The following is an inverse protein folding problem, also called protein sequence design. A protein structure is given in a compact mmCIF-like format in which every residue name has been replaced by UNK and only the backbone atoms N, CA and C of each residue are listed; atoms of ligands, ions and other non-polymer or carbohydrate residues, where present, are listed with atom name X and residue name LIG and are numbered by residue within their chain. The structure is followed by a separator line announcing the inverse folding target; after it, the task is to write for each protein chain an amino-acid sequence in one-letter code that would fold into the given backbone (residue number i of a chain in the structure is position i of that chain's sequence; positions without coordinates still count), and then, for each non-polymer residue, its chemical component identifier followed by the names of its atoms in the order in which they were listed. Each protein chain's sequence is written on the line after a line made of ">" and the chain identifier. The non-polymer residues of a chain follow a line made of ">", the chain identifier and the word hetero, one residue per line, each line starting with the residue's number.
data_IF_658104405761
#
_entry.id   IF_658104405761
#
_cell.length_a   1.000
_cell.length_b   1.000
_cell.length_c   1.000
_cell.angle_alpha   90.00
_cell.angle_beta   90.00
_cell.angle_gamma   90.00
#
_symmetry.space_group_name_H-M   'P 1'
#
loop_
_entity.id
_entity.type
_entity.pdbx_description
1 polymer ?
#
# COMPACT_ATOMS: atom_id res chain seq x y z
N UNK A 1 10.06 -29.99 -2.91
CA UNK A 1 10.52 -29.60 -3.58
C UNK A 1 11.49 -28.31 -2.69
N UNK A 2 12.31 -28.81 -2.17
CA UNK A 2 13.16 -27.22 -1.42
C UNK A 2 13.47 -26.29 -2.43
N UNK A 3 12.55 -25.80 -2.43
CA UNK A 3 12.59 -23.98 -3.32
C UNK A 3 14.25 -23.62 -2.25
N UNK A 4 15.57 -23.68 -3.22
CA UNK A 4 16.88 -23.16 -3.07
C UNK A 4 16.55 -21.68 -2.88
N UNK A 5 16.85 -21.24 -1.47
CA UNK A 5 17.34 -20.00 -1.49
C UNK A 5 18.28 -19.33 -2.44
N UNK A 6 17.45 -18.36 -4.15
CA UNK A 6 18.68 -18.06 -4.12
C UNK A 6 18.97 -16.60 -3.35
N UNK A 7 20.07 -16.00 -2.80
CA UNK A 7 20.35 -15.07 -3.18
C UNK A 7 19.91 -13.87 -3.78
N UNK A 8 18.95 -12.84 -3.82
CA UNK A 8 18.98 -12.46 -4.71
C UNK A 8 19.62 -10.86 -4.84
N UNK A 9 20.05 -10.58 -5.77
CA UNK A 9 21.28 -9.59 -5.68
C UNK A 9 20.26 -8.06 -5.42
N UNK A 10 20.80 -6.76 -4.90
CA UNK A 10 20.18 -5.94 -4.50
C UNK A 10 20.60 -5.68 -5.53
N UNK A 11 19.37 -4.40 -6.21
CA UNK A 11 19.65 -3.30 -6.64
C UNK A 11 21.26 -2.40 -6.99
N UNK A 12 22.01 -2.45 -7.59
CA UNK A 12 23.17 -1.97 -8.21
C UNK A 12 23.22 -0.56 -7.57
N UNK A 13 23.56 -0.20 -6.17
CA UNK A 13 23.07 1.45 -5.30
C UNK A 13 22.37 1.76 -5.35
N UNK A 14 21.24 1.25 -4.66
CA UNK A 14 20.03 1.38 -3.96
C UNK A 14 20.00 0.79 -2.48
N UNK A 15 20.43 -0.46 -2.45
CA UNK A 15 20.26 -1.25 -1.49
C UNK A 15 21.02 -2.69 -1.58
N UNK A 16 21.68 -2.88 -1.08
CA UNK A 16 22.84 -4.10 -0.36
C UNK A 16 21.44 -5.26 0.42
N UNK A 17 21.88 -6.52 0.00
CA UNK A 17 21.48 -7.50 0.96
C UNK A 17 21.15 -7.49 2.30
N UNK A 18 22.19 -6.66 2.82
CA UNK A 18 22.75 -6.29 4.53
C UNK A 18 21.43 -5.27 4.88
N UNK A 19 22.09 -4.52 3.86
CA UNK A 19 20.91 -3.06 4.54
C UNK A 19 19.47 -3.55 3.86
N UNK A 20 18.92 -4.69 3.19
CA UNK A 20 17.42 -4.88 3.05
C UNK A 20 17.45 -5.91 4.10
N UNK A 21 18.21 -7.09 5.00
CA UNK A 21 18.08 -7.36 5.83
C UNK A 21 18.00 -6.53 7.48
N UNK A 22 18.76 -5.47 7.89
CA UNK A 22 18.91 -4.71 8.70
C UNK A 22 17.42 -4.11 8.90
N UNK A 23 16.63 -3.18 7.51
CA UNK A 23 15.38 -2.64 7.40
C UNK A 23 14.65 -3.72 7.94
N UNK A 24 14.31 -4.90 7.54
CA UNK A 24 13.28 -6.09 7.95
C UNK A 24 13.45 -6.26 9.33
N UNK A 25 14.44 -6.63 9.99
CA UNK A 25 14.95 -6.56 11.36
C UNK A 25 14.58 -5.11 12.12
N UNK A 26 14.55 -4.22 11.19
CA UNK A 26 14.44 -2.65 12.22
C UNK A 26 12.57 -2.51 12.52
N UNK A 27 11.91 -3.03 11.06
CA UNK A 27 10.52 -3.49 10.91
C UNK A 27 10.34 -4.54 12.27
N UNK A 28 10.49 -5.66 12.26
CA UNK A 28 10.72 -6.57 12.78
C UNK A 28 11.09 -6.26 14.44
N UNK A 29 11.73 -4.97 15.19
CA UNK A 29 11.80 -4.81 16.61
C UNK A 29 10.73 -3.15 16.87
N UNK A 30 10.10 -3.37 15.92
CA UNK A 30 8.94 -2.15 16.38
C UNK A 30 7.71 -3.21 16.09
N UNK A 31 7.60 -4.77 15.65
CA UNK A 31 6.43 -5.65 15.55
C UNK A 31 5.87 -5.88 16.98
N UNK A 32 4.85 -5.90 17.89
CA UNK A 32 3.97 -6.24 18.56
C UNK A 32 4.35 -7.84 18.58
N UNK A 33 4.58 -8.06 20.24
CA UNK A 33 4.30 -9.98 20.71
C UNK A 33 2.77 -10.25 20.04
N UNK A 34 2.05 -9.31 19.62
CA UNK A 34 0.47 -10.27 19.29
C UNK A 34 0.53 -10.35 17.21
N UNK A 35 1.93 -9.63 16.70
CA UNK A 35 1.79 -9.42 15.16
C UNK A 35 1.44 -8.29 14.78
N UNK A 36 0.87 -7.22 15.41
CA UNK A 36 0.56 -5.88 15.40
C UNK A 36 1.76 -5.11 14.82
N UNK A 37 1.85 -4.30 13.80
CA UNK A 37 3.31 -3.14 13.04
C UNK A 37 2.48 -1.78 13.62
N UNK A 38 2.84 -1.48 14.26
CA UNK A 38 2.31 0.17 14.31
C UNK A 38 3.42 1.31 13.28
N UNK A 39 3.20 2.13 13.44
CA UNK A 39 3.70 3.14 12.82
C UNK A 39 5.43 3.24 13.17
N UNK A 40 5.61 3.43 14.45
CA UNK A 40 6.75 3.50 15.14
C UNK A 40 6.29 2.50 16.94
N UNK A 41 7.44 2.42 17.70
CA UNK A 41 7.19 1.75 18.73
C UNK A 41 6.42 2.81 19.79
N UNK A 42 5.17 2.96 20.07
CA UNK A 42 4.75 3.67 21.28
C UNK A 42 3.19 4.49 19.88
N UNK A 43 3.72 4.66 19.29
CA UNK A 43 2.20 5.35 18.34
C UNK A 43 1.99 4.18 18.20
N UNK A 44 0.18 5.00 16.83
CA UNK A 44 -0.63 4.10 16.95
C UNK A 44 -0.33 2.58 15.71
N UNK A 45 -0.99 1.99 15.12
CA UNK A 45 -1.56 1.24 14.07
C UNK A 45 -2.67 1.16 13.36
N UNK A 46 -2.49 1.73 12.19
CA UNK A 46 -3.43 1.23 11.30
C UNK A 46 -3.19 0.61 10.10
N UNK A 47 -4.44 -0.22 9.29
CA UNK A 47 -4.73 -1.25 8.92
C UNK A 47 -3.81 -0.92 7.51
N UNK A 48 -3.41 -0.14 6.86
CA UNK A 48 -2.94 0.40 5.62
C UNK A 48 -1.27 0.02 5.91
N UNK A 49 -0.87 0.93 6.64
CA UNK A 49 0.58 1.18 6.78
C UNK A 49 1.10 -0.14 7.62
N UNK A 50 0.25 -1.16 9.05
CA UNK A 50 0.59 -2.46 8.90
C UNK A 50 0.77 -3.22 7.91
N UNK A 51 -0.18 -3.64 7.08
CA UNK A 51 -0.16 -4.30 5.86
C UNK A 51 0.91 -3.98 4.63
N UNK A 52 1.62 -2.45 5.01
CA UNK A 52 2.47 -2.53 3.87
C UNK A 52 3.87 -3.06 4.28
N UNK A 53 3.40 -2.36 5.92
CA UNK A 53 4.84 -3.32 6.63
C UNK A 53 5.04 -4.62 6.85
N UNK A 54 4.16 -5.60 6.85
CA UNK A 54 3.70 -7.42 6.24
C UNK A 54 4.14 -7.45 5.29
N UNK A 55 3.51 -6.92 3.89
CA UNK A 55 4.28 -7.09 2.87
C UNK A 55 6.09 -7.27 2.42
N UNK A 56 6.30 -5.60 3.56
CA UNK A 56 8.24 -5.87 3.40
C UNK A 56 8.61 -6.76 3.79
N UNK A 57 8.18 -7.25 4.84
CA UNK A 57 8.59 -8.36 5.59
C UNK A 57 8.64 -10.11 5.11
N UNK A 58 7.84 -9.84 3.85
CA UNK A 58 7.54 -11.12 3.17
C UNK A 58 9.00 -10.82 1.94
N UNK A 59 8.73 -9.67 1.45
CA UNK A 59 9.83 -9.74 0.33
C UNK A 59 11.09 -9.29 0.83
N UNK A 60 11.18 -9.50 2.23
CA UNK A 60 12.20 -9.95 2.51
C UNK A 60 12.66 -11.13 2.81
N UNK A 61 11.81 -12.07 2.83
CA UNK A 61 11.73 -13.42 3.81
C UNK A 61 11.41 -13.83 5.03
N UNK A 62 10.94 -12.41 5.56
CA UNK A 62 10.48 -12.86 7.12
C UNK A 62 8.72 -13.24 7.34
N UNK A 63 8.79 -14.12 6.32
CA UNK A 63 7.46 -14.58 6.15
C UNK A 63 6.57 -15.20 7.87
N UNK A 64 7.61 -15.72 8.42
CA UNK A 64 6.69 -15.74 9.99
C UNK A 64 6.35 -14.99 10.29
N UNK A 65 7.20 -13.28 10.42
CA UNK A 65 6.46 -11.82 11.20
C UNK A 65 5.17 -11.60 10.22
N UNK A 66 5.74 -11.49 8.84
CA UNK A 66 4.10 -11.40 8.12
C UNK A 66 2.97 -12.28 7.78
N UNK A 67 3.06 -13.58 8.37
CA UNK A 67 2.15 -13.76 8.68
C UNK A 67 0.98 -13.48 9.70
N UNK A 68 2.34 -13.43 10.93
CA UNK A 68 2.10 -12.94 12.51
C UNK A 68 1.01 -11.52 12.41
N UNK A 69 1.58 -11.00 11.70
CA UNK A 69 0.63 -9.46 11.19
C UNK A 69 -0.70 -9.81 10.24
N UNK A 70 -0.63 -10.49 9.80
CA UNK A 70 -1.81 -11.19 8.96
C UNK A 70 -2.86 -11.62 9.72
N UNK A 71 -2.55 -12.53 11.00
CA UNK A 71 -3.41 -13.02 11.89
C UNK A 71 -3.74 -12.14 13.18
N UNK A 72 -2.97 -10.67 13.26
CA UNK A 72 -3.19 -9.51 14.07
C UNK A 72 -4.73 -9.40 13.05
N UNK A 73 -4.57 -9.18 12.16
CA UNK A 73 -5.78 -8.79 11.35
C UNK A 73 -6.65 -9.39 11.23
N UNK A 74 -6.64 -11.01 11.57
CA UNK A 74 -7.79 -11.58 11.48
C UNK A 74 -8.66 -11.61 12.67
N UNK A 75 -7.76 -11.60 13.70
CA UNK A 75 -8.45 -11.40 15.40
C UNK A 75 -9.07 -10.11 15.80
N UNK A 76 -8.46 -8.94 14.86
CA UNK A 76 -9.14 -7.70 15.28
C UNK A 76 -10.20 -7.14 14.02
N UNK A 77 -10.66 -8.11 12.77
CA UNK A 77 -11.74 -7.58 12.21
C UNK A 77 -13.13 -7.72 13.07
N UNK A 78 -13.96 -6.23 12.92
CA UNK A 78 -15.09 -6.11 13.97
C UNK A 78 -15.89 -7.24 13.19
N UNK A 79 -17.16 -7.57 13.24
CA UNK A 79 -18.05 -8.15 13.19
C UNK A 79 -18.76 -7.70 11.72
N UNK A 80 -18.68 -6.51 11.62
CA UNK A 80 -19.32 -6.18 10.25
C UNK A 80 -18.24 -6.48 9.04
N UNK A 81 -17.23 -6.53 9.04
CA UNK A 81 -16.16 -7.21 8.53
C UNK A 81 -14.79 -5.83 7.70
N UNK A 82 -14.84 -4.90 8.99
CA UNK A 82 -13.70 -3.83 9.05
C UNK A 82 -12.81 -3.45 9.76
N UNK A 83 -12.14 -2.84 9.75
CA UNK A 83 -11.18 -2.54 10.84
C UNK A 83 -10.86 -0.92 11.25
N UNK A 84 -11.19 -0.25 12.45
CA UNK A 84 -10.96 0.67 13.03
C UNK A 84 -9.56 1.14 12.38
N UNK A 85 -10.44 2.59 11.98
CA UNK A 85 -9.12 3.56 11.54
C UNK A 85 -7.71 4.24 12.31
N UNK A 86 -7.55 3.82 13.79
CA UNK A 86 -6.17 3.11 14.61
C UNK A 86 -6.78 2.93 15.71
N UNK A 87 -5.55 2.44 16.12
CA UNK A 87 -5.45 1.22 17.54
C UNK A 87 -4.00 1.66 17.97
N UNK A 88 -4.50 2.19 19.39
CA UNK A 88 -3.58 2.49 20.67
C UNK A 88 -2.16 1.38 20.60
N UNK A 89 -1.20 1.81 20.65
CA UNK A 89 0.27 0.83 21.15
C UNK A 89 0.59 0.49 22.59
N UNK A 90 -0.69 0.89 23.19
CA UNK A 90 -0.95 0.43 24.86
C UNK A 90 -1.41 -1.00 25.33
N UNK A 91 -1.44 -1.67 24.36
CA UNK A 91 -1.80 -3.00 24.89
C UNK A 91 -2.34 -3.77 24.16
N UNK A 92 -3.61 -4.21 24.55
CA UNK A 92 -4.44 -5.69 23.73
C UNK A 92 -5.26 -4.01 22.39
N UNK A 93 -5.57 -4.21 21.15
CA UNK A 93 -5.67 -3.70 19.92
C UNK A 93 -7.09 -2.50 20.62
N UNK A 94 -6.48 -1.50 21.27
CA UNK A 94 -7.63 -0.66 21.78
C UNK A 94 -7.92 0.38 20.70
N UNK A 95 -9.07 0.71 20.28
CA UNK A 95 -9.30 1.93 19.47
C UNK A 95 -8.85 2.73 19.78
N UNK A 96 -7.82 3.31 19.03
CA UNK A 96 -7.57 4.82 18.74
C UNK A 96 -8.50 5.94 18.08
N UNK A 97 -9.12 5.56 17.19
CA UNK A 97 -10.02 5.92 15.95
C UNK A 97 -11.26 4.87 16.12
N UNK A 98 -12.19 4.99 16.17
CA UNK A 98 -13.38 3.79 16.15
C UNK A 98 -13.90 4.02 14.82
N UNK A 99 -13.35 5.06 13.96
CA UNK A 99 -13.94 5.80 12.37
C UNK A 99 -13.62 4.15 11.25
N UNK A 100 -13.53 4.26 10.90
CA UNK A 100 -13.76 2.35 9.56
C UNK A 100 -13.11 3.49 8.17
N UNK A 101 -11.95 3.43 7.47
CA UNK A 101 -11.77 4.00 6.17
C UNK A 101 -11.73 2.86 5.24
N UNK A 102 -12.47 3.47 4.64
CA UNK A 102 -12.67 2.12 3.44
C UNK A 102 -11.93 1.47 2.79
N UNK A 103 -10.44 2.53 2.46
CA UNK A 103 -9.51 1.64 1.82
C UNK A 103 -8.35 1.01 2.61
N UNK A 104 -8.26 1.44 4.10
CA UNK A 104 -8.21 0.23 5.30
C UNK A 104 -8.16 -0.70 5.49
N UNK A 105 -9.84 -0.65 5.25
CA UNK A 105 -10.40 -2.08 5.19
C UNK A 105 -10.40 -2.64 3.95
N UNK A 106 -9.82 -2.15 3.07
CA UNK A 106 -10.26 -2.70 1.46
C UNK A 106 -8.35 -3.47 1.53
N UNK A 107 -7.31 -2.95 1.94
CA UNK A 107 -5.72 -2.95 1.77
C UNK A 107 -5.72 -4.44 2.11
N UNK A 108 -5.97 -4.74 3.18
CA UNK A 108 -5.42 -6.56 3.55
C UNK A 108 -6.07 -7.56 2.52
N UNK A 109 -6.80 -7.39 1.30
CA UNK A 109 -6.70 -8.75 0.32
C UNK A 109 -5.33 -7.94 -0.73
N UNK A 110 -4.76 -7.39 -0.39
CA UNK A 110 -3.50 -6.86 -1.34
C UNK A 110 -2.64 -7.67 -0.48
N UNK A 111 -2.27 -7.43 0.43
CA UNK A 111 -1.69 -8.20 2.20
C UNK A 111 -1.33 -9.75 1.23
N UNK A 112 -2.80 -10.09 1.93
CA UNK A 112 -3.12 -11.59 1.85
C UNK A 112 -2.79 -12.17 0.35
N UNK A 113 -2.91 -11.25 -0.96
CA UNK A 113 -2.20 -12.21 -2.24
C UNK A 113 -1.14 -12.23 -2.22
N UNK A 114 -0.31 -10.81 -2.02
CA UNK A 114 1.17 -11.01 -1.53
C UNK A 114 1.82 -12.12 -0.72
N UNK A 115 1.12 -12.00 0.44
CA UNK A 115 1.83 -13.64 1.08
C UNK A 115 1.67 -14.61 0.25
N UNK A 116 0.59 -14.79 -0.01
CA UNK A 116 0.23 -16.41 -0.50
C UNK A 116 1.30 -16.31 -2.24
N UNK A 117 1.33 -15.30 -3.08
CA UNK A 117 2.48 -15.07 -4.11
C UNK A 117 3.84 -15.74 -3.46
N UNK A 118 4.27 -14.64 -2.42
CA UNK A 118 5.37 -14.95 -1.60
C UNK A 118 6.02 -16.81 -1.00
N UNK A 119 4.70 -17.11 -0.59
CA UNK A 119 5.34 -18.41 0.37
C UNK A 119 4.02 -19.64 -0.45
N UNK A 120 3.39 -19.61 -1.28
CA UNK A 120 2.25 -20.46 -1.85
C UNK A 120 1.74 -21.20 -0.69
N UNK A 121 1.64 -20.74 0.80
CA UNK A 121 0.56 -21.04 1.23
C UNK A 121 -0.25 -21.07 1.85
N UNK A 122 -1.09 -22.49 1.24
CA UNK A 122 -2.75 -22.48 1.04
C UNK A 122 -3.11 -23.01 1.96
N UNK A 123 -2.80 -23.18 2.83
CA UNK A 123 -3.54 -23.32 4.31
C UNK A 123 -3.96 -21.70 4.82
N UNK A 124 -2.37 -20.72 4.62
CA UNK A 124 -2.53 -19.36 4.89
C UNK A 124 -3.63 -18.74 4.22
N UNK A 125 -4.08 -18.99 2.81
CA UNK A 125 -4.58 -18.83 1.86
C UNK A 125 -6.39 -18.66 2.17
N UNK A 126 -6.75 -20.28 2.73
CA UNK A 126 -7.77 -20.41 3.11
C UNK A 126 -8.47 -19.70 4.14
N UNK A 127 -7.40 -20.02 5.39
CA UNK A 127 -7.97 -18.97 6.67
C UNK A 127 -8.21 -17.94 6.72
N UNK A 128 -7.33 -16.95 6.04
CA UNK A 128 -7.85 -15.45 5.08
C UNK A 128 -8.50 -15.35 4.00
N UNK A 129 -9.30 -15.82 3.39
CA UNK A 129 -10.27 -15.87 2.38
C UNK A 129 -11.60 -15.43 3.41
N UNK A 130 -12.32 -15.58 4.25
CA UNK A 130 -13.09 -15.24 4.95
C UNK A 130 -13.20 -13.81 5.48
N UNK A 131 -11.78 -13.57 6.17
CA UNK A 131 -11.40 -12.22 6.35
C UNK A 131 -11.38 -11.30 5.16
N UNK A 132 -10.83 -11.71 4.38
CA UNK A 132 -10.78 -10.64 2.86
C UNK A 132 -12.54 -10.40 2.52
N UNK A 133 -13.29 -11.42 2.46
CA UNK A 133 -14.54 -11.34 2.05
C UNK A 133 -15.18 -10.37 3.13
N UNK A 134 -15.12 -10.38 4.13
CA UNK A 134 -15.94 -9.69 4.96
C UNK A 134 -15.29 -8.55 4.63
N UNK A 135 -14.41 -8.11 4.46
CA UNK A 135 -13.76 -6.84 4.20
C UNK A 135 -14.32 -6.31 3.07
N UNK A 136 -14.05 -6.85 1.78
CA UNK A 136 -14.71 -6.46 0.20
C UNK A 136 -16.17 -6.00 0.78
N UNK A 137 -16.92 -6.45 1.54
CA UNK A 137 -17.94 -6.47 1.54
C UNK A 137 -19.05 -5.48 2.30
N UNK A 138 -17.93 -4.98 3.21
CA UNK A 138 -17.97 -4.02 4.16
C UNK A 138 -17.77 -2.96 3.11
N UNK A 139 -16.65 -2.71 2.63
CA UNK A 139 -16.08 -1.69 1.88
C UNK A 139 -17.26 -1.31 0.92
N UNK A 140 -17.63 -2.76 -0.37
CA UNK A 140 -18.84 -2.35 -0.95
C UNK A 140 -19.89 -1.70 -1.03
N UNK A 141 -20.46 -1.29 0.41
CA UNK A 141 -21.49 -0.81 1.14
C UNK A 141 -21.11 0.55 0.88
N UNK A 142 -19.96 0.82 0.80
CA UNK A 142 -19.62 2.40 0.50
C UNK A 142 -19.27 3.12 -1.47
N UNK A 143 -19.81 2.11 -1.98
CA UNK A 143 -19.82 2.35 -3.40
C UNK A 143 -20.62 3.42 -3.72
N UNK A 144 -20.52 4.30 -4.25
CA UNK A 144 -21.70 5.43 -4.83
C UNK A 144 -22.66 5.48 -6.64
N UNK A 145 -23.59 5.67 -6.77
CA UNK A 145 -23.72 5.33 -8.25
C UNK A 145 -22.68 5.72 -9.31
N UNK A 146 -22.33 6.46 -8.81
CA UNK A 146 -21.22 6.81 -9.87
C UNK A 146 -20.09 6.29 -10.06
N UNK A 147 -19.28 5.18 -9.19
CA UNK A 147 -18.58 3.92 -8.91
C UNK A 147 -17.83 4.48 -8.27
N UNK A 148 -17.24 5.57 -7.92
CA UNK A 148 -16.40 6.58 -6.59
C UNK A 148 -16.92 5.43 -5.31
N UNK A 149 -15.32 5.71 -4.44
CA UNK A 149 -15.66 5.00 -3.17
C UNK A 149 -16.12 6.19 -1.62
N UNK A 150 -16.87 5.82 -1.10
CA UNK A 150 -17.07 6.49 -0.22
C UNK A 150 -15.65 6.60 0.61
N UNK A 151 -15.47 7.15 1.64
CA UNK A 151 -13.89 7.27 2.06
C UNK A 151 -13.94 6.50 3.32
N UNK A 152 -15.06 6.75 4.53
CA UNK A 152 -14.92 7.10 5.22
C UNK A 152 -16.34 6.68 6.34
N UNK A 153 -16.41 5.73 7.02
CA UNK A 153 -17.84 5.60 7.93
C UNK A 153 -16.72 6.62 9.66
N UNK A 154 -17.90 7.20 9.80
CA UNK A 154 -17.56 7.76 10.87
C UNK A 154 -17.97 7.00 12.43
N UNK A 155 -17.44 7.43 13.70
CA UNK A 155 -17.90 6.17 15.08
C UNK A 155 -19.76 6.35 14.87
N UNK A 156 -20.02 7.22 14.73
CA UNK A 156 -21.28 7.15 14.45
C UNK A 156 -22.42 6.26 13.66
N UNK A 157 -21.80 5.43 12.85
CA UNK A 157 -22.29 4.63 12.02
C UNK A 157 -22.45 5.82 10.46
N UNK A 158 -22.23 6.55 10.46
CA UNK A 158 -22.94 7.72 9.30
C UNK A 158 -21.49 7.75 8.54
N UNK A 159 -21.81 7.65 6.95
CA UNK A 159 -20.92 8.05 5.69
C UNK A 159 -20.28 9.47 5.85
N UNK A 160 -19.08 9.69 5.90
CA UNK A 160 -18.58 10.82 6.00
C UNK A 160 -18.43 11.57 4.28
N UNK A 161 -18.95 12.70 4.28
CA UNK A 161 -19.10 13.12 2.89
C UNK A 161 -17.79 13.19 1.33
N UNK A 162 -18.15 12.92 0.20
CA UNK A 162 -17.14 12.77 -0.44
C UNK A 162 -16.72 11.44 -0.46
N UNK A 163 -15.11 11.65 -1.81
CA UNK A 163 -14.62 10.39 -2.24
C UNK A 163 -13.14 10.80 -1.99
N UNK A 164 -12.34 9.82 -1.72
CA UNK A 164 -10.63 10.46 -2.16
C UNK A 164 -9.93 9.24 -3.30
N UNK A 165 -9.30 10.21 -3.70
CA UNK A 165 -9.09 9.63 -5.04
C UNK A 165 -8.03 8.49 -5.37
N UNK A 166 -6.98 8.82 -4.06
CA UNK A 166 -6.48 8.16 -3.73
C UNK A 166 -6.84 6.42 -2.78
N UNK A 167 -7.77 6.98 -1.95
CA UNK A 167 -8.10 5.92 -1.64
C UNK A 167 -9.18 4.80 -2.08
N UNK A 168 -9.92 5.59 -3.14
CA UNK A 168 -10.43 4.97 -4.74
C UNK A 168 -9.55 4.12 -5.64
N UNK A 169 -8.38 4.70 -5.69
CA UNK A 169 -7.37 3.49 -6.30
C UNK A 169 -6.78 2.26 -5.52
N UNK A 170 -6.64 2.63 -4.35
CA UNK A 170 -5.69 1.66 -3.53
C UNK A 170 -7.38 0.51 -3.05
N UNK A 171 -8.74 1.08 -2.89
CA UNK A 171 -9.47 0.10 -3.01
C UNK A 171 -9.49 -0.81 -4.81
N UNK A 172 -9.27 -0.16 -5.34
CA UNK A 172 -9.65 -1.08 -7.02
C UNK A 172 -8.69 -1.64 -7.10
N UNK A 173 -7.20 -1.69 -6.22
CA UNK A 173 -6.35 -2.50 -6.51
C UNK A 173 -6.54 -4.08 -5.67
N UNK A 174 -6.76 -3.25 -4.15
CA UNK A 174 -7.40 -3.99 -3.34
C UNK A 174 -9.11 -5.27 -3.97
N UNK A 175 -9.29 -4.86 -4.80
CA UNK A 175 -10.88 -5.43 -5.40
C UNK A 175 -9.91 -6.45 -6.09
N UNK A 176 -9.05 -5.99 -7.26
CA UNK A 176 -8.60 -6.69 -8.13
C UNK A 176 -7.78 -7.96 -7.55
N UNK A 177 -6.98 -7.57 -6.40
CA UNK A 177 -6.22 -8.90 -5.46
C UNK A 177 -7.36 -9.75 -4.83
N UNK A 178 -8.39 -9.22 -4.31
CA UNK A 178 -9.57 -9.92 -3.74
C UNK A 178 -10.26 -11.29 -4.78
N UNK A 179 -10.28 -10.77 -6.20
CA UNK A 179 -11.21 -11.28 -7.30
C UNK A 179 -9.75 -12.55 -6.98
N UNK A 180 -8.64 -12.28 -7.81
CA UNK A 180 -7.45 -12.86 -7.98
C UNK A 180 -7.72 -13.97 -6.75
N UNK A 181 -7.66 -13.59 -5.90
CA UNK A 181 -8.08 -14.35 -4.71
C UNK A 181 -9.75 -16.06 -4.51
N UNK A 182 -10.62 -14.91 -5.04
CA UNK A 182 -11.91 -15.56 -5.39
C UNK A 182 -11.55 -16.68 -6.63
N UNK A 183 -10.70 -16.62 -7.58
CA UNK A 183 -10.70 -17.36 -8.45
C UNK A 183 -9.85 -18.67 -8.23
N UNK A 184 -8.55 -18.43 -7.38
CA UNK A 184 -7.86 -19.16 -6.57
C UNK A 184 -9.23 -20.22 -5.39
N UNK A 185 -9.91 -19.62 -5.23
CA UNK A 185 -10.51 -20.41 -4.08
C UNK A 185 -12.06 -21.34 -5.04
N UNK A 186 -11.75 -21.03 -6.21
CA UNK A 186 -13.05 -21.34 -7.44
C UNK A 186 -14.61 -20.85 -7.15
N UNK A 187 -14.34 -19.79 -6.33
CA UNK A 187 -15.52 -18.73 -6.31
C UNK A 187 -15.91 -17.49 -6.55
N UNK A 188 -16.66 -17.61 -8.01
CA UNK A 188 -16.52 -16.50 -8.74
C UNK A 188 -17.79 -15.76 -8.14
N UNK A 189 -17.04 -14.13 -8.15
CA UNK A 189 -18.00 -12.87 -7.48
C UNK A 189 -17.86 -12.20 -8.65
N UNK A 190 -18.98 -11.75 -9.24
CA UNK A 190 -19.26 -11.48 -10.43
C UNK A 190 -19.56 -9.29 -9.96
N UNK A 191 -20.25 -9.27 -8.52
CA UNK A 191 -20.21 -7.97 -7.71
C UNK A 191 -19.29 -7.63 -7.79
N UNK A 192 -18.12 -8.40 -7.41
CA UNK A 192 -17.27 -7.41 -7.11
C UNK A 192 -16.76 -7.30 -8.69
N UNK A 193 -16.34 -8.32 -9.31
CA UNK A 193 -15.94 -7.59 -10.68
C UNK A 193 -16.85 -6.18 -11.37
N UNK A 194 -18.27 -6.32 -11.36
CA UNK A 194 -19.14 -5.24 -11.36
C UNK A 194 -18.21 -3.97 -10.63
N UNK A 195 -17.88 -3.93 -9.73
CA UNK A 195 -17.91 -2.73 -8.28
C UNK A 195 -16.50 -2.95 -9.04
N UNK A 196 -15.33 -2.92 -8.98
CA UNK A 196 -13.90 -3.09 -9.67
C UNK A 196 -13.75 -2.33 -11.01
N UNK A 197 -14.93 -3.03 -11.68
CA UNK A 197 -14.77 -1.99 -13.08
C UNK A 197 -15.17 -0.61 -13.10
N UNK A 198 -16.39 -0.47 -12.38
CA UNK A 198 -17.07 0.76 -11.58
C UNK A 198 -16.24 1.77 -11.03
N UNK A 199 -15.13 1.43 -9.81
CA UNK A 199 -14.72 1.81 -9.56
C UNK A 199 -13.72 2.44 -10.14
N UNK A 200 -12.81 1.45 -11.23
CA UNK A 200 -11.67 1.98 -12.32
C UNK A 200 -12.16 2.49 -13.35
N UNK A 201 -13.02 3.19 -13.72
CA UNK A 201 -13.85 3.47 -14.44
C UNK A 201 -14.02 4.91 -13.86
N UNK A 202 -14.35 5.64 -12.88
CA UNK A 202 -14.80 6.66 -11.70
C UNK A 202 -13.04 7.43 -11.79
N UNK A 203 -12.27 6.54 -10.84
CA UNK A 203 -11.26 6.78 -10.94
C UNK A 203 -10.31 7.28 -12.35
N UNK A 204 -10.30 7.12 -13.38
CA UNK A 204 -9.86 7.17 -14.79
C UNK A 204 -10.38 8.43 -15.62
N UNK A 205 -11.67 8.35 -15.65
CA UNK A 205 -12.74 9.29 -15.91
C UNK A 205 -13.36 10.39 -15.41
N UNK A 206 -13.33 10.07 -14.45
CA UNK A 206 -14.20 11.26 -13.75
C UNK A 206 -13.94 11.67 -12.30
N UNK A 207 -12.56 12.61 -12.46
CA UNK A 207 -11.80 13.36 -11.24
C UNK A 207 -12.70 14.13 -10.22
N UNK A 208 -14.18 14.67 -11.58
CA UNK A 208 -14.26 16.02 -10.64
C UNK A 208 -15.26 15.21 -9.47
N UNK A 209 -15.27 14.04 -9.43
CA UNK A 209 -16.06 13.39 -8.45
C UNK A 209 -15.66 13.08 -6.91
N UNK A 210 -14.41 13.46 -6.96
CA UNK A 210 -13.58 13.25 -5.88
C UNK A 210 -13.22 14.57 -5.11
N UNK A 211 -12.82 14.60 -4.05
CA UNK A 211 -12.58 15.61 -3.00
C UNK A 211 -10.90 16.05 -3.67
N UNK A 212 -10.98 17.41 -4.15
CA UNK A 212 -10.12 17.92 -4.87
C UNK A 212 -8.64 17.83 -3.23
N UNK A 213 -7.74 16.88 -3.54
CA UNK A 213 -6.48 16.67 -3.03
C UNK A 213 -5.14 16.74 -3.73
N UNK A 214 -5.44 17.64 -4.84
CA UNK A 214 -4.73 17.64 -6.26
C UNK A 214 -2.91 18.32 -5.76
N UNK A 215 -2.86 18.91 -4.76
CA UNK A 215 -1.90 19.16 -3.61
C UNK A 215 -1.08 18.33 -2.69
N UNK A 216 -1.72 17.08 -2.37
CA UNK A 216 -0.63 16.12 -2.15
C UNK A 216 -0.29 15.04 -3.44
N UNK A 217 0.91 14.70 -3.14
CA UNK A 217 1.76 13.66 -4.27
C UNK A 217 1.02 12.49 -4.71
N UNK A 218 0.37 12.15 -3.74
CA UNK A 218 -0.58 10.12 -3.64
C UNK A 218 -1.67 10.27 -4.42
N UNK A 219 -2.00 11.59 -5.01
CA UNK A 219 -3.54 11.88 -5.58
C UNK A 219 -2.51 11.68 -7.21
N UNK A 220 -1.69 11.98 -7.32
CA UNK A 220 -0.99 12.04 -8.55
C UNK A 220 -0.10 10.87 -8.67
N UNK A 221 0.20 10.35 -8.12
CA UNK A 221 1.05 9.01 -8.68
C UNK A 221 0.32 7.53 -8.53
N UNK A 222 -0.54 7.54 -6.96
CA UNK A 222 -1.08 6.32 -6.42
C UNK A 222 -2.08 5.33 -7.18
N UNK A 223 -3.07 6.23 -8.30
CA UNK A 223 -3.68 5.63 -9.66
C UNK A 223 -2.73 5.35 -10.78
N UNK A 224 -1.54 5.23 -10.28
CA UNK A 224 -0.56 4.62 -11.65
C UNK A 224 -0.01 3.11 -10.55
N UNK A 225 0.34 3.40 -9.15
CA UNK A 225 0.73 2.87 -8.45
C UNK A 225 -0.13 1.47 -8.13
N UNK A 226 -1.16 1.71 -7.86
CA UNK A 226 -2.58 0.59 -7.71
C UNK A 226 -2.89 0.29 -9.38
N UNK A 227 -2.46 0.54 -10.20
CA UNK A 227 -2.75 -0.29 -11.44
C UNK A 227 -4.24 -0.13 -12.21
N UNK A 228 -4.85 1.21 -11.36
CA UNK A 228 -5.84 1.99 -12.28
C UNK A 228 -5.35 2.62 -13.85
N UNK A 229 -4.53 3.05 -13.46
CA UNK A 229 -4.14 3.94 -14.62
C UNK A 229 -2.65 2.73 -15.49
N UNK A 230 -2.27 2.84 -16.54
CA UNK A 230 -1.40 2.22 -16.76
C UNK A 230 -0.91 2.84 -18.56
N UNK A 231 -0.15 2.54 -19.06
CA UNK A 231 0.61 2.21 -20.40
C UNK A 231 0.61 3.95 -20.06
N UNK A 232 -0.18 4.82 -22.04
CA UNK A 232 0.42 5.55 -21.81
C UNK A 232 0.11 7.13 -21.33
N UNK A 233 -0.83 6.64 -20.96
CA UNK A 233 -2.00 7.40 -19.72
C UNK A 233 -1.43 7.40 -18.14
N UNK A 234 -0.45 6.70 -17.75
CA UNK A 234 0.38 6.77 -16.54
C UNK A 234 1.89 7.27 -17.20
N UNK A 235 2.14 7.64 -18.02
CA UNK A 235 3.52 8.20 -18.18
C UNK A 235 2.51 9.92 -18.49
N UNK A 236 1.79 10.25 -18.89
CA UNK A 236 1.12 11.42 -19.26
C UNK A 236 0.82 11.80 -17.92
N UNK A 237 0.11 11.06 -17.07
CA UNK A 237 -0.06 11.32 -15.64
C UNK A 237 1.27 11.92 -14.65
N UNK A 238 2.29 10.97 -15.21
CA UNK A 238 3.24 10.94 -14.04
C UNK A 238 4.35 12.36 -14.39
N UNK A 239 4.36 12.46 -15.98
CA UNK A 239 4.79 13.56 -16.80
C UNK A 239 4.17 14.79 -16.14
N UNK A 240 2.92 15.05 -16.19
CA UNK A 240 1.63 16.50 -15.88
C UNK A 240 2.29 17.00 -14.46
N UNK A 241 2.80 16.53 -13.82
CA UNK A 241 3.12 16.93 -12.11
C UNK A 241 4.81 16.53 -11.51
N UNK A 242 5.48 16.54 -12.51
CA UNK A 242 7.23 15.78 -12.03
C UNK A 242 7.30 16.72 -11.07
N UNK A 243 6.73 18.20 -11.89
CA UNK A 243 8.19 19.42 -11.15
C UNK A 243 7.40 20.27 -10.06
N UNK A 244 6.42 19.66 -9.57
CA UNK A 244 5.66 20.25 -9.01
C UNK A 244 6.02 19.25 -7.62
N UNK A 245 6.25 18.05 -7.69
CA UNK A 245 6.44 17.41 -7.04
C UNK A 245 7.57 16.45 -6.48
N UNK A 246 8.71 16.17 -7.57
CA UNK A 246 9.70 15.76 -7.71
C UNK A 246 10.88 17.08 -7.54
N UNK A 247 12.03 16.56 -6.59
CA UNK A 247 12.79 17.37 -5.99
C UNK A 247 14.53 16.95 -6.63
N UNK A 248 14.82 17.18 -7.55
CA UNK A 248 15.99 16.85 -7.84
C UNK A 248 16.98 16.47 -6.64
N UNK A 249 17.43 15.38 -6.33
CA UNK A 249 18.55 14.63 -5.55
C UNK A 249 17.92 14.34 -4.37
N UNK A 250 16.34 14.98 -3.65
CA UNK A 250 15.86 14.66 -2.65
C UNK A 250 14.87 13.60 -2.37
N UNK A 251 13.93 13.66 -3.83
CA UNK A 251 12.66 12.70 -3.60
C UNK A 251 11.37 13.07 -3.57
N UNK A 252 10.18 13.17 -3.20
CA UNK A 252 8.80 13.56 -3.67
C UNK A 252 8.59 14.41 -2.67
N UNK A 253 7.66 15.83 -2.93
CA UNK A 253 6.77 16.58 -2.00
C UNK A 253 5.81 15.61 -1.41
N UNK A 254 5.55 15.28 -0.18
CA UNK A 254 3.90 14.94 0.26
C UNK A 254 2.82 16.12 -0.37
N UNK A 255 3.42 17.41 0.03
CA UNK A 255 2.07 18.70 -0.55
C UNK A 255 2.83 19.31 -1.52
N UNK A 256 2.67 20.11 -2.11
CA UNK A 256 3.16 21.02 -3.14
C UNK A 256 2.58 22.41 -2.93
N UNK A 257 2.99 23.42 -2.10
CA UNK A 257 3.99 23.62 -3.11
C UNK A 257 5.08 23.69 -1.40
N UNK A 258 5.22 23.04 -0.55
CA UNK A 258 6.07 23.03 0.46
C UNK A 258 7.29 22.14 0.48
N UNK A 259 8.17 22.97 1.33
CA UNK A 259 9.71 22.20 0.82
C UNK A 259 10.45 21.02 2.06
N UNK A 260 9.24 20.43 1.53
CA UNK A 260 9.17 19.14 2.70
C UNK A 260 9.08 17.69 1.52
N UNK A 261 10.22 16.93 1.87
CA UNK A 261 10.22 15.61 0.50
C UNK A 261 9.94 14.59 1.81
N UNK A 262 9.57 13.50 1.39
CA UNK A 262 8.81 12.61 2.63
C UNK A 262 9.40 11.05 1.67
N UNK A 263 9.88 9.90 2.43
CA UNK A 263 10.40 8.96 2.31
C UNK A 263 9.36 7.91 1.75
N UNK A 264 8.34 7.41 2.44
CA UNK A 264 7.21 6.86 2.11
C UNK A 264 6.53 7.09 0.62
N UNK A 265 6.42 8.35 0.33
CA UNK A 265 5.64 8.83 -0.73
C UNK A 265 6.96 8.94 -1.95
N UNK A 266 8.25 8.60 -1.71
CA UNK A 266 8.96 8.78 -2.59
C UNK A 266 9.11 7.73 -2.97
N UNK A 267 9.44 6.26 -1.97
CA UNK A 267 9.76 5.28 -2.48
C UNK A 267 8.68 3.92 -2.95
N UNK A 268 6.98 4.74 -2.97
CA UNK A 268 5.91 4.55 -3.30
C UNK A 268 5.67 5.04 -5.01
N UNK A 269 6.31 6.61 -4.78
CA UNK A 269 6.61 6.86 -6.27
C UNK A 269 7.63 5.97 -7.24
N UNK A 270 8.58 5.56 -6.57
CA UNK A 270 9.87 4.94 -7.39
C UNK A 270 9.24 3.38 -7.29
N UNK A 271 7.96 2.65 -6.96
CA UNK A 271 7.14 1.50 -7.10
C UNK A 271 6.59 2.02 -8.48
N UNK A 272 5.60 3.20 -8.23
CA UNK A 272 4.61 3.57 -9.12
C UNK A 272 5.31 3.44 -10.67
N UNK A 273 6.55 4.46 -10.68
CA UNK A 273 7.52 4.43 -11.82
C UNK A 273 8.11 3.24 -12.90
N UNK A 274 8.49 2.19 -11.45
CA UNK A 274 8.79 0.68 -12.27
C UNK A 274 7.28 -0.21 -12.60
N UNK A 275 6.90 0.04 -12.01
CA UNK A 275 5.26 -0.53 -12.79
C UNK A 275 4.75 0.56 -13.87
N UNK A 276 4.95 1.41 -14.21
CA UNK A 276 4.92 1.89 -15.63
C UNK A 276 6.30 1.87 -16.62
N UNK A 277 7.03 0.89 -16.38
CA UNK A 277 8.06 0.52 -17.13
C UNK A 277 9.15 1.63 -17.82
N UNK A 278 9.22 2.22 -16.44
CA UNK A 278 10.46 3.06 -16.38
C UNK A 278 10.98 3.08 -14.83
N UNK A 279 11.97 1.53 -15.13
CA UNK A 279 12.68 1.25 -13.65
C UNK A 279 14.02 1.91 -13.34
N UNK A 280 14.74 2.89 -14.13
CA UNK A 280 16.01 3.57 -14.36
C UNK A 280 15.55 5.02 -13.36
N UNK A 281 14.35 5.59 -13.86
CA UNK A 281 13.72 6.55 -13.35
C UNK A 281 13.24 6.47 -11.75
N UNK A 282 12.93 5.49 -10.90
CA UNK A 282 12.67 4.40 -10.34
C UNK A 282 13.86 4.22 -9.07
N UNK A 283 15.01 3.59 -9.68
CA UNK A 283 16.08 3.95 -9.11
C UNK A 283 16.54 4.78 -8.63
N UNK A 284 16.46 6.15 -9.37
CA UNK A 284 16.90 7.43 -9.01
C UNK A 284 16.11 7.77 -7.78
N UNK A 285 15.12 8.06 -8.09
CA UNK A 285 13.97 8.45 -6.78
C UNK A 285 14.27 7.56 -5.61
N UNK A 286 14.66 6.30 -5.84
CA UNK A 286 15.00 5.31 -4.44
C UNK A 286 16.32 5.66 -3.69
N UNK A 287 17.36 6.17 -4.97
CA UNK A 287 18.77 6.25 -4.24
C UNK A 287 18.26 7.95 -3.34
N UNK A 288 17.64 8.61 -3.49
CA UNK A 288 17.39 9.62 -2.82
C UNK A 288 17.01 9.56 -1.35
N UNK A 289 16.63 8.44 -0.53
CA UNK A 289 16.38 8.25 0.34
C UNK A 289 17.65 7.26 1.10
N UNK A 290 18.72 6.87 0.57
CA UNK A 290 20.04 6.85 1.10
C UNK A 290 19.74 8.02 2.57
N UNK A 291 20.09 9.06 1.93
CA UNK A 291 20.14 10.17 3.17
C UNK A 291 18.72 10.07 4.59
N UNK A 292 17.78 9.79 4.21
CA UNK A 292 16.76 9.63 5.56
C UNK A 292 17.13 8.08 6.27
N UNK A 293 18.04 6.91 5.57
CA UNK A 293 18.53 6.08 6.29
C UNK A 293 19.38 6.28 7.90
N UNK A 294 18.70 6.00 8.63
CA UNK A 294 19.54 5.63 10.18
C UNK A 294 20.49 4.62 10.15
N UNK A 295 21.62 4.77 11.20
CA UNK A 295 22.68 3.50 11.72
C UNK A 295 21.70 2.04 12.03
N UNK A 296 20.39 2.31 12.59
CA UNK A 296 19.73 0.74 13.04
C UNK A 296 18.82 0.60 11.82
N UNK A 297 18.64 1.27 10.78
CA UNK A 297 18.05 0.67 9.12
C UNK A 297 16.98 1.19 9.05
N UNK A 298 16.27 1.73 9.85
CA UNK A 298 15.05 2.52 9.85
C UNK A 298 15.30 3.81 8.95
N UNK A 299 14.24 4.47 8.67
CA UNK A 299 14.09 5.55 7.28
C UNK A 299 13.17 6.54 8.66
N UNK A 300 14.04 7.95 8.52
CA UNK A 300 13.51 9.20 8.78
C UNK A 300 11.97 9.20 8.00
N UNK A 301 10.57 10.19 8.21
CA UNK A 301 9.53 10.28 7.83
C UNK A 301 9.87 11.34 6.46
N UNK A 302 10.67 12.38 6.94
CA UNK A 302 10.84 13.13 5.96
C UNK A 302 12.33 14.63 6.08
N UNK A 303 12.14 15.23 5.34
CA UNK A 303 13.13 16.29 4.99
C UNK A 303 13.01 17.47 4.42
N UNK A 304 13.17 18.57 5.63
CA UNK A 304 12.54 19.80 5.17
C UNK A 304 14.04 20.67 4.68
N UNK A 305 13.84 20.57 3.24
CA UNK A 305 15.02 21.06 2.87
C UNK A 305 15.13 22.51 2.78
N UNK A 306 14.69 23.73 2.89
CA UNK A 306 14.65 24.95 3.27
C UNK A 306 15.74 24.87 4.59
N UNK A 307 15.09 24.22 5.44
CA UNK A 307 15.67 24.60 6.69
C UNK A 307 16.71 23.69 7.32
N UNK A 308 16.77 22.83 5.96
CA UNK A 308 18.43 21.22 6.47
C UNK A 308 17.71 20.97 7.71
N UNK A 309 16.42 19.95 7.91
CA UNK A 309 16.20 19.64 9.28
C UNK A 309 15.45 18.19 8.43
N UNK A 310 15.20 17.06 9.34
CA UNK A 310 14.85 15.83 9.77
C UNK A 310 12.93 16.93 10.53
N UNK A 311 12.30 16.26 10.05
CA UNK A 311 11.03 17.11 10.30
C UNK A 311 9.94 15.67 9.38
N UNK A 312 8.76 15.17 10.42
CA UNK A 312 8.86 14.95 12.00
C UNK A 312 9.99 14.06 12.16
N UNK A 313 10.46 14.01 13.64
CA UNK A 313 11.59 13.20 14.07
C UNK A 313 10.98 11.81 14.46
N UNK A 314 10.30 10.97 13.36
CA UNK A 314 9.70 10.30 13.54
C UNK A 314 10.71 9.12 12.20
N UNK A 315 10.37 7.52 12.84
CA UNK A 315 11.07 6.67 11.30
C UNK A 315 9.79 5.47 11.73
N UNK A 316 9.07 5.94 10.60
CA UNK A 316 7.76 4.82 10.27
C UNK A 316 8.14 3.49 9.67
N UNK A 317 7.26 2.37 10.10
CA UNK A 317 7.59 1.27 9.27
C UNK A 317 6.85 1.20 7.66
N UNK A 318 5.99 2.13 7.80
CA UNK A 318 5.65 2.31 6.82
C UNK A 318 6.24 2.65 5.59
N UNK A 319 7.32 3.86 6.29
CA UNK A 319 8.37 4.17 5.21
C UNK A 319 9.43 3.22 5.13
N UNK A 320 9.84 3.08 5.77
CA UNK A 320 10.80 1.62 5.88
C UNK A 320 10.08 0.19 4.66
N UNK A 321 8.74 -0.08 5.45
CA UNK A 321 8.10 -1.02 4.30
C UNK A 321 8.08 -0.72 2.51
N UNK A 322 7.95 1.15 2.47
CA UNK A 322 7.19 1.16 1.34
C UNK A 322 9.20 1.12 0.47
N UNK A 323 10.62 1.62 0.99
CA UNK A 323 11.57 1.53 0.57
C UNK A 323 11.84 0.07 0.20
N UNK A 324 11.31 -1.12 1.21
CA UNK A 324 11.69 -2.67 0.84
C UNK A 324 11.12 -3.02 -0.01
N UNK A 325 10.03 -2.65 -0.41
CA UNK A 325 8.77 -2.96 -1.58
C UNK A 325 9.15 -2.49 -2.74
N UNK A 326 9.85 -0.97 -2.87
CA UNK A 326 10.07 -0.64 -4.33
C UNK A 326 11.44 -1.62 -4.71
N UNK A 327 12.53 -1.53 -3.48
CA UNK A 327 13.94 -2.19 -3.83
C UNK A 327 13.42 -3.82 -4.31
N UNK A 328 12.71 -4.11 -4.00
CA UNK A 328 11.96 -5.76 -4.43
C UNK A 328 11.79 -5.91 -5.57
N UNK A 329 10.71 -5.01 -5.96
CA UNK A 329 10.16 -4.85 -7.41
C UNK A 329 11.31 -4.37 -8.12
N UNK A 330 12.25 -3.54 -7.77
CA UNK A 330 13.55 -3.71 -8.73
C UNK A 330 14.40 -4.55 -8.65
N UNK A 331 14.31 -5.37 -7.91
CA UNK A 331 15.68 -6.79 -7.91
C UNK A 331 14.67 -7.45 -8.28
N UNK A 332 13.41 -7.85 -8.63
CA UNK A 332 12.64 -9.02 -9.46
C UNK A 332 12.09 -9.69 -8.37
N UNK A 333 11.55 -9.25 -7.20
CA UNK A 333 10.91 -10.55 -6.17
C UNK A 333 9.58 -9.94 -6.89
N UNK A 334 9.25 -12.02 -7.25
CA UNK A 334 7.55 -12.17 -8.01
C UNK A 334 6.71 -11.54 -6.92
N UNK A 335 6.38 -11.91 -5.89
CA UNK A 335 5.18 -11.28 -5.52
C UNK A 335 4.78 -9.81 -5.64
N UNK A 336 5.65 -9.31 -5.03
CA UNK A 336 5.71 -7.76 -5.31
C UNK A 336 5.29 -7.35 -6.51
N UNK A 337 6.47 -7.76 -7.53
CA UNK A 337 6.54 -7.45 -9.23
C UNK A 337 4.63 -7.61 -9.65
N UNK A 338 4.58 -8.75 -9.10
CA UNK A 338 2.61 -9.38 -9.28
C UNK A 338 1.39 -8.48 -9.02
N UNK A 339 1.86 -8.17 -8.05
CA UNK A 339 1.01 -7.49 -7.30
C UNK A 339 0.79 -6.07 -7.81
N UNK A 340 2.26 -5.35 -7.83
CA UNK A 340 1.98 -3.89 -8.27
C UNK A 340 2.03 -3.62 -9.88
N UNK A 341 2.39 -4.58 -10.36
CA UNK A 341 2.57 -4.60 -12.14
C UNK A 341 1.12 -4.64 -12.14
N UNK A 342 -0.12 -5.57 -11.54
CA UNK A 342 -1.55 -5.67 -11.73
C UNK A 342 -1.17 -6.24 -13.35
N UNK A 343 -0.29 -7.32 -13.77
CA UNK A 343 -1.12 -7.04 -15.13
C UNK A 343 -1.59 -8.76 -15.13
N UNK A 344 -1.50 -9.44 -14.48
CA UNK A 344 -2.11 -10.53 -14.24
C UNK A 344 -3.38 -10.89 -13.46
N UNK A 345 -3.34 -9.61 -12.70
CA UNK A 345 -4.99 -8.93 -11.57
C UNK A 345 -6.17 -9.12 -13.03
N UNK A 346 -7.19 -9.48 -12.46
CA UNK A 346 -8.32 -9.33 -13.03
C UNK A 346 -9.09 -7.82 -13.07
N UNK A 347 -9.15 -7.96 -14.24
CA UNK A 347 -9.52 -5.87 -14.92
C UNK A 347 -10.98 -5.35 -13.84
N UNK A 348 -11.99 -6.92 -13.65
CA UNK A 348 -13.63 -5.62 -13.59
C UNK A 348 -14.05 -5.98 -14.61
N UNK A 349 -15.76 -6.08 -14.36
CA UNK A 349 -16.63 -5.64 -15.90
C UNK A 349 -16.31 -4.58 -16.16
N UNK A 350 -16.44 -3.85 -17.26
CA UNK A 350 -16.32 -2.99 -17.84
C UNK A 350 -17.77 -1.93 -17.31
N UNK A 351 -17.94 -0.98 -17.00
CA UNK A 351 -19.83 -0.73 -16.86
C UNK A 351 -19.91 -0.28 -18.22
N UNK A 352 -21.49 -0.53 -18.49
CA UNK A 352 -21.84 -0.12 -20.02
C UNK A 352 -22.33 1.80 -20.32
N UNK A 353 -21.22 2.25 -19.41
CA UNK A 353 -21.50 3.76 -20.42
C UNK A 353 -20.37 4.55 -20.38
N UNK A 354 -20.79 5.28 -22.09
CA UNK A 354 -20.23 5.68 -22.86
C UNK A 354 -19.58 5.08 -24.13
#
# INVERSE_FOLDING_TARGET
>A
MAFGHRERPAPAGVLTAAETAETAAAIGRVQRTDGGIPWFRGHHLDPWDHVEAAMALDAAGEHDRAEAAYDWLARHQNDDGSWYAAYADDGPATPADRAAETNFCAYPAVGVYHHWLATGDEAFRRRMTPVVTAAVEFVLRFQRPGGELGWRRDPDGTAAPGALLTGSASAHHALRCALALAELAGTPQPDWELAAGRLGHAVRAHPERFLDKSRYSMDWYYPVLAGTVRGAAAHARLAARWDDFVVPGLGVRCVHPNPWVTGGESAELALALWAAGLPRRATEILRCLARLRTDDGMYWTGYVYADDAIWPEERTTWTAGAVLLAAAALTGDHATRTVFSGATLPTGLPPDCC
#
